data_IF_612269073962
#
_entry.id   IF_612269073962
#
_cell.length_a   1.000
_cell.length_b   1.000
_cell.length_c   1.000
_cell.angle_alpha   90.00
_cell.angle_beta   90.00
_cell.angle_gamma   90.00
#
_symmetry.space_group_name_H-M   'P 1'
#
loop_
_entity.id
_entity.type
_entity.pdbx_description
1 polymer ?
#
# COMPACT_ATOMS: atom_id res chain seq x y z
N UNK A 1 -11.25 -31.14 -40.25
CA UNK A 1 -10.56 -30.84 -39.13
C UNK A 1 -11.70 -31.54 -37.97
N UNK A 2 -11.17 -32.29 -37.28
CA UNK A 2 -12.38 -32.79 -36.19
C UNK A 2 -12.07 -31.55 -35.08
N UNK A 3 -13.62 -31.81 -34.50
CA UNK A 3 -13.46 -30.97 -33.10
C UNK A 3 -12.18 -31.24 -31.94
N UNK A 4 -11.83 -33.01 -32.06
CA UNK A 4 -11.20 -33.41 -30.56
C UNK A 4 -9.02 -32.43 -31.03
N UNK A 5 -9.14 -32.59 -32.37
CA UNK A 5 -7.74 -32.06 -32.56
C UNK A 5 -7.57 -30.44 -32.43
N UNK A 6 -8.98 -29.69 -32.56
CA UNK A 6 -9.08 -28.17 -32.17
C UNK A 6 -8.84 -27.83 -30.60
N UNK A 7 -9.87 -28.99 -30.02
CA UNK A 7 -9.29 -28.84 -28.49
C UNK A 7 -8.22 -28.76 -28.05
N UNK A 8 -7.52 -29.78 -28.66
CA UNK A 8 -6.02 -30.09 -28.40
C UNK A 8 -5.08 -28.83 -28.55
N UNK A 9 -5.28 -28.60 -29.74
CA UNK A 9 -4.70 -26.67 -30.05
C UNK A 9 -4.89 -25.55 -29.19
N UNK A 10 -6.26 -25.63 -28.45
CA UNK A 10 -6.74 -24.73 -27.46
C UNK A 10 -6.18 -24.64 -26.48
N UNK A 11 -6.37 -26.20 -25.59
CA UNK A 11 -5.60 -26.70 -24.90
C UNK A 11 -4.16 -25.78 -24.51
N UNK A 12 -3.39 -26.76 -25.87
CA UNK A 12 -1.63 -25.91 -25.77
C UNK A 12 -1.63 -24.78 -25.90
N UNK A 13 -2.39 -23.66 -26.65
CA UNK A 13 -2.15 -22.40 -26.61
C UNK A 13 -2.77 -21.82 -25.31
N UNK A 14 -4.12 -22.36 -24.49
CA UNK A 14 -4.02 -21.66 -23.42
C UNK A 14 -3.01 -22.16 -21.87
N UNK A 15 -2.20 -23.40 -22.07
CA UNK A 15 -1.35 -23.47 -21.38
C UNK A 15 -0.32 -22.36 -21.64
N UNK A 16 0.23 -21.70 -22.60
CA UNK A 16 1.08 -20.97 -23.23
C UNK A 16 0.77 -19.35 -22.68
N UNK A 17 -0.57 -19.13 -23.22
CA UNK A 17 -0.89 -17.85 -22.43
C UNK A 17 -0.75 -18.00 -20.73
N UNK A 18 -1.32 -18.71 -20.39
CA UNK A 18 -1.78 -19.01 -18.83
C UNK A 18 0.17 -18.35 -18.61
N UNK A 19 1.13 -18.90 -18.85
CA UNK A 19 2.50 -18.89 -18.94
C UNK A 19 2.81 -17.74 -18.56
N UNK A 20 2.28 -17.00 -19.72
CA UNK A 20 2.65 -15.35 -20.49
C UNK A 20 1.78 -14.76 -19.35
N UNK A 21 0.86 -14.73 -19.01
CA UNK A 21 0.43 -14.14 -17.69
C UNK A 21 0.90 -13.73 -16.15
N UNK A 22 1.38 -15.12 -16.12
CA UNK A 22 2.37 -15.00 -14.77
C UNK A 22 2.89 -14.22 -15.03
N UNK A 23 3.88 -14.23 -16.22
CA UNK A 23 5.01 -13.82 -16.34
C UNK A 23 4.73 -11.96 -16.39
N UNK A 24 4.10 -11.86 -16.83
CA UNK A 24 3.35 -10.54 -16.64
C UNK A 24 2.95 -9.93 -15.73
N UNK A 25 2.57 -10.36 -14.55
CA UNK A 25 2.05 -9.95 -13.71
C UNK A 25 3.05 -10.48 -12.84
N UNK A 26 4.31 -10.82 -12.54
CA UNK A 26 5.03 -10.98 -11.71
C UNK A 26 5.86 -9.52 -12.43
N UNK A 27 6.09 -9.03 -13.30
CA UNK A 27 6.73 -7.92 -14.01
C UNK A 27 6.24 -6.50 -13.52
N UNK A 28 4.94 -6.94 -13.94
CA UNK A 28 4.06 -5.56 -13.09
C UNK A 28 3.85 -5.10 -11.80
N UNK A 29 3.91 -6.59 -11.26
CA UNK A 29 4.47 -6.41 -9.68
C UNK A 29 6.29 -5.94 -8.98
N UNK A 30 6.89 -6.26 -10.13
CA UNK A 30 8.13 -5.73 -9.91
C UNK A 30 8.08 -4.10 -10.48
N UNK A 31 7.17 -3.69 -11.44
CA UNK A 31 7.88 -2.05 -11.66
C UNK A 31 6.46 -1.15 -10.39
N UNK A 32 5.71 -1.72 -10.45
CA UNK A 32 5.09 -1.20 -9.13
C UNK A 32 5.37 -0.89 -8.09
N UNK A 33 6.42 -2.15 -7.53
CA UNK A 33 7.02 -2.01 -6.47
C UNK A 33 7.97 -0.98 -6.65
N UNK A 34 8.67 -1.05 -7.87
CA UNK A 34 9.88 0.27 -8.11
C UNK A 34 9.19 1.83 -8.51
N UNK A 35 8.04 1.80 -8.96
CA UNK A 35 7.76 3.25 -9.08
C UNK A 35 7.13 3.48 -7.73
N UNK A 36 6.54 2.80 -6.69
CA UNK A 36 6.36 3.48 -4.75
C UNK A 36 7.52 2.93 -4.10
N UNK A 37 8.97 2.86 -4.45
CA UNK A 37 9.83 3.03 -4.01
C UNK A 37 10.34 3.44 -3.09
N UNK A 38 10.27 5.17 -3.75
CA UNK A 38 10.09 6.34 -3.00
C UNK A 38 8.63 7.00 -2.10
N UNK A 39 7.84 5.92 -2.35
CA UNK A 39 6.40 6.40 -1.72
C UNK A 39 6.69 6.71 -0.46
N UNK A 40 6.11 7.61 0.34
CA UNK A 40 6.31 7.66 2.27
C UNK A 40 5.04 7.84 2.39
N UNK A 41 4.47 7.07 3.44
CA UNK A 41 3.30 6.62 3.77
C UNK A 41 3.34 7.46 5.42
N UNK A 42 2.75 8.40 5.59
CA UNK A 42 2.82 9.45 6.53
C UNK A 42 1.06 8.71 7.14
N UNK A 43 1.42 8.26 8.40
CA UNK A 43 0.16 7.84 9.55
C UNK A 43 -0.53 8.34 10.50
N UNK A 44 -1.29 8.56 10.83
CA UNK A 44 -2.20 9.42 12.22
C UNK A 44 -1.41 10.98 11.75
N UNK A 45 -1.52 11.44 10.77
CA UNK A 45 -1.63 12.90 10.61
C UNK A 45 -3.42 13.29 10.41
N UNK A 46 -3.43 13.81 11.53
CA UNK A 46 -4.95 15.11 11.37
C UNK A 46 -4.97 15.89 10.28
N UNK A 47 -5.46 15.27 9.10
CA UNK A 47 -5.37 16.47 7.83
C UNK A 47 -6.99 16.70 7.69
N UNK A 48 -7.18 17.62 7.95
CA UNK A 48 -8.57 19.06 7.58
C UNK A 48 -8.78 19.28 6.01
N UNK A 49 -9.43 18.25 4.91
CA UNK A 49 -9.40 19.22 3.95
C UNK A 49 -10.54 19.69 3.86
N UNK A 50 -9.88 20.76 2.43
CA UNK A 50 -10.47 21.71 2.16
C UNK A 50 -11.96 21.72 1.58
N UNK A 51 -12.50 20.95 1.33
CA UNK A 51 -13.54 20.79 0.85
C UNK A 51 -15.02 20.68 2.53
N UNK A 52 -14.11 20.11 3.70
CA UNK A 52 -14.48 19.49 5.15
C UNK A 52 -14.73 21.18 5.90
N UNK A 53 -13.42 22.02 6.01
CA UNK A 53 -13.43 23.56 6.25
C UNK A 53 -14.17 24.58 5.35
N UNK A 54 -14.69 24.56 4.18
CA UNK A 54 -15.59 24.96 3.71
C UNK A 54 -17.03 24.77 4.08
N UNK A 55 -17.21 23.16 4.43
CA UNK A 55 -18.59 23.20 4.45
C UNK A 55 -19.26 23.46 6.27
N UNK A 56 -18.27 23.05 7.07
CA UNK A 56 -18.48 24.26 7.98
C UNK A 56 -17.99 25.42 8.51
N UNK A 57 -17.34 26.27 7.42
CA UNK A 57 -17.40 27.71 7.66
C UNK A 57 -18.74 28.58 7.16
N UNK A 58 -19.35 27.29 6.00
CA UNK A 58 -20.25 27.84 5.37
C UNK A 58 -22.19 27.87 6.38
N UNK A 59 -21.79 27.09 7.21
CA UNK A 59 -22.45 26.50 8.42
C UNK A 59 -22.82 27.53 9.72
N UNK A 60 -21.03 28.21 9.76
CA UNK A 60 -20.78 29.03 11.21
C UNK A 60 -20.72 30.57 10.63
N UNK A 61 -21.42 31.03 9.58
CA UNK A 61 -21.10 32.05 8.89
C UNK A 61 -20.22 33.12 9.12
N UNK A 62 -18.73 31.95 9.12
CA UNK A 62 -17.62 32.79 9.42
C UNK A 62 -17.29 33.07 7.70
N UNK A 63 -16.91 34.54 7.31
CA UNK A 63 -16.15 34.85 6.27
C UNK A 63 -14.95 33.86 5.81
N UNK A 64 -14.56 33.08 5.34
CA UNK A 64 -13.36 32.75 5.15
C UNK A 64 -12.50 33.66 4.48
N UNK A 65 -11.34 34.13 5.04
CA UNK A 65 -9.79 34.80 4.42
C UNK A 65 -9.30 33.61 3.67
N UNK A 66 -9.04 34.05 2.52
CA UNK A 66 -8.40 33.01 1.79
C UNK A 66 -6.74 32.30 1.99
N UNK A 67 -6.45 32.97 2.98
CA UNK A 67 -5.89 32.21 4.02
C UNK A 67 -5.68 31.02 5.09
N UNK A 68 -6.86 30.54 4.92
CA UNK A 68 -7.52 29.43 6.11
C UNK A 68 -6.85 28.30 5.42
N UNK A 69 -6.75 28.14 4.34
CA UNK A 69 -6.82 26.99 3.08
C UNK A 69 -5.80 26.28 3.04
N UNK A 70 -5.32 25.51 4.02
CA UNK A 70 -3.97 25.46 4.29
C UNK A 70 -4.22 23.97 3.44
N UNK A 71 -3.15 23.69 2.05
CA UNK A 71 -3.01 22.39 1.14
C UNK A 71 -2.58 21.21 2.01
N UNK A 72 -2.91 19.79 1.43
CA UNK A 72 -2.65 18.70 2.16
C UNK A 72 -1.00 18.44 2.27
N UNK A 73 -0.12 18.88 1.19
CA UNK A 73 0.99 18.99 1.54
C UNK A 73 1.58 19.92 2.15
N UNK A 74 0.90 21.15 2.62
CA UNK A 74 1.60 21.80 3.66
C UNK A 74 1.20 21.44 4.68
N UNK A 75 0.17 20.79 5.16
CA UNK A 75 -0.12 19.95 6.32
C UNK A 75 0.79 18.54 6.58
N UNK A 76 1.39 18.09 5.29
CA UNK A 76 2.43 17.07 5.31
C UNK A 76 3.43 17.83 5.82
N UNK A 77 4.25 18.87 5.25
CA UNK A 77 4.93 19.76 5.14
C UNK A 77 5.95 20.29 6.31
N UNK A 78 4.49 20.82 7.19
CA UNK A 78 4.74 21.34 8.70
C UNK A 78 4.55 20.33 9.64
N UNK A 79 4.43 19.25 9.47
CA UNK A 79 4.23 17.59 10.36
C UNK A 79 5.94 17.62 10.44
N UNK A 80 6.64 17.13 8.97
CA UNK A 80 7.72 16.25 8.60
C UNK A 80 8.36 17.37 9.44
N UNK A 81 8.61 18.79 9.37
CA UNK A 81 9.10 19.61 9.68
C UNK A 81 9.21 19.84 11.17
N UNK A 82 7.77 19.71 11.61
CA UNK A 82 8.21 19.70 13.53
C UNK A 82 9.05 18.04 13.93
N UNK A 83 9.20 17.17 12.98
CA UNK A 83 10.02 16.01 13.42
C UNK A 83 11.23 16.34 12.60
N UNK A 84 11.77 17.59 12.50
CA UNK A 84 13.11 17.75 11.73
C UNK A 84 13.23 17.01 10.60
N UNK A 85 12.65 16.81 9.63
CA UNK A 85 12.75 16.19 7.93
C UNK A 85 12.46 17.77 7.65
N UNK A 86 13.17 17.91 6.57
CA UNK A 86 12.65 19.21 5.65
C UNK A 86 12.40 18.40 3.93
N UNK A 87 11.14 18.90 4.07
CA UNK A 87 10.85 18.37 3.00
C UNK A 87 10.53 19.73 1.62
N UNK A 88 11.20 19.60 0.55
CA UNK A 88 10.76 20.69 -0.32
C UNK A 88 9.45 20.83 -1.25
N UNK A 89 8.03 21.22 -1.02
CA UNK A 89 6.77 21.06 -1.46
C UNK A 89 7.10 20.92 -3.29
N UNK A 90 8.02 21.69 -3.45
CA UNK A 90 7.79 21.80 -5.28
C UNK A 90 8.53 20.45 -5.81
N UNK A 91 9.01 19.60 -4.76
CA UNK A 91 9.89 17.92 -5.38
C UNK A 91 8.42 17.07 -5.05
N UNK A 92 7.62 17.35 -4.97
CA UNK A 92 6.19 16.40 -4.56
C UNK A 92 5.62 15.95 -5.39
N UNK A 93 5.78 14.97 -6.00
CA UNK A 93 5.01 14.27 -7.01
C UNK A 93 3.48 14.27 -7.59
N UNK A 94 3.51 13.72 -6.07
CA UNK A 94 1.64 13.50 -5.38
C UNK A 94 1.44 13.53 -3.71
N UNK A 95 0.75 14.47 -3.73
CA UNK A 95 0.48 14.33 -1.84
C UNK A 95 -1.43 13.83 -2.13
N UNK A 96 -2.07 12.73 -1.56
CA UNK A 96 -2.85 12.73 -1.51
C UNK A 96 -3.61 11.92 0.07
N UNK A 97 -4.57 12.15 0.73
CA UNK A 97 -4.92 11.29 1.77
C UNK A 97 -5.45 9.99 1.31
N UNK A 98 -4.84 8.98 1.82
CA UNK A 98 -5.65 7.61 1.78
C UNK A 98 -6.64 7.73 1.77
N UNK A 99 -7.74 6.85 1.24
CA UNK A 99 -9.32 6.76 1.71
C UNK A 99 -8.89 6.17 2.97
N UNK A 100 -9.89 6.63 3.79
CA UNK A 100 -10.00 6.01 5.07
C UNK A 100 -10.79 4.51 4.74
N UNK A 101 -9.82 3.63 4.71
CA UNK A 101 -10.65 2.35 4.66
C UNK A 101 -11.01 2.06 5.80
N UNK A 102 -12.91 1.56 5.60
CA UNK A 102 -13.72 0.92 6.75
C UNK A 102 -12.92 0.08 7.77
N UNK A 103 -12.87 -0.08 8.92
CA UNK A 103 -12.28 -1.19 10.14
C UNK A 103 -12.11 -2.15 9.79
N UNK A 104 -12.56 -2.52 8.48
CA UNK A 104 -13.12 -4.19 8.26
C UNK A 104 -12.08 -4.82 6.92
N UNK A 105 -11.53 -3.58 6.59
CA UNK A 105 -10.62 -3.63 5.52
C UNK A 105 -9.29 -4.47 6.05
N UNK A 106 -9.73 -5.99 5.82
CA UNK A 106 -8.56 -6.75 6.22
C UNK A 106 -7.16 -6.76 5.86
N UNK A 107 -6.91 -6.47 4.49
CA UNK A 107 -5.53 -7.06 3.94
C UNK A 107 -4.66 -5.13 4.68
N UNK A 108 -4.86 -4.49 4.68
CA UNK A 108 -4.40 -3.03 5.33
C UNK A 108 -4.42 -3.28 7.14
N UNK A 109 -4.99 -4.12 7.87
CA UNK A 109 -4.81 -4.47 9.11
C UNK A 109 -4.00 -5.35 9.58
N UNK A 110 -3.91 -6.84 8.21
CA UNK A 110 -2.48 -7.40 7.96
C UNK A 110 -1.47 -6.81 7.87
N UNK A 111 -1.24 -5.99 6.78
CA UNK A 111 -0.32 -5.21 6.79
C UNK A 111 0.43 -4.36 7.95
N UNK A 112 -0.36 -4.18 8.32
CA UNK A 112 -0.17 -2.86 9.05
C UNK A 112 0.68 -3.34 10.79
N UNK A 113 0.02 -4.82 11.19
CA UNK A 113 0.12 -5.88 12.19
C UNK A 113 1.52 -6.53 11.54
N UNK A 114 1.65 -6.53 10.26
CA UNK A 114 3.06 -7.47 9.93
C UNK A 114 3.89 -6.30 10.06
N UNK A 115 4.06 -5.20 9.51
CA UNK A 115 4.88 -4.30 9.68
C UNK A 115 5.34 -3.98 11.40
N UNK A 116 4.36 -3.78 12.36
CA UNK A 116 4.55 -3.82 13.83
C UNK A 116 5.75 -4.60 14.13
N UNK A 117 4.85 -6.32 13.92
CA UNK A 117 6.20 -7.31 14.25
C UNK A 117 7.48 -6.93 13.65
N UNK A 118 7.98 -6.82 12.66
CA UNK A 118 8.71 -6.26 11.80
C UNK A 118 9.65 -5.76 12.64
N UNK A 119 9.13 -4.34 13.21
CA UNK A 119 9.76 -3.55 13.51
C UNK A 119 9.88 -3.71 15.26
N UNK A 120 8.92 -4.80 15.69
CA UNK A 120 9.94 -5.85 17.06
C UNK A 120 10.68 -6.82 16.90
N UNK A 121 11.18 -6.75 15.25
CA UNK A 121 12.24 -7.77 14.80
C UNK A 121 11.69 -9.16 15.00
N UNK A 122 10.71 -9.29 14.99
CA UNK A 122 10.10 -10.99 15.24
C UNK A 122 9.84 -11.82 13.78
N UNK A 123 9.85 -10.63 12.87
CA UNK A 123 10.10 -11.41 11.29
C UNK A 123 10.85 -10.32 10.57
N UNK A 124 11.59 -10.68 9.91
CA UNK A 124 12.74 -10.43 9.00
C UNK A 124 12.29 -8.87 7.95
N UNK A 125 11.14 -9.70 6.98
CA UNK A 125 10.15 -8.72 6.00
C UNK A 125 9.30 -8.65 5.93
N UNK A 126 8.77 -8.01 5.07
CA UNK A 126 7.21 -8.26 4.48
C UNK A 126 6.69 -7.86 3.15
N UNK A 127 6.40 -8.01 2.52
CA UNK A 127 5.90 -6.95 1.06
C UNK A 127 4.40 -7.57 0.65
N UNK A 128 3.86 -7.28 -0.45
CA UNK A 128 3.04 -7.68 -1.08
C UNK A 128 3.21 -7.65 -2.58
N UNK A 129 2.64 -8.88 -3.17
CA UNK A 129 2.21 -9.33 -4.64
C UNK A 129 0.98 -9.63 -4.93
N UNK A 130 0.71 -9.89 -6.27
CA UNK A 130 -1.03 -10.20 -6.39
C UNK A 130 -1.77 -10.24 -5.25
N UNK A 131 -1.99 -8.78 -4.58
CA UNK A 131 -2.91 -8.64 -3.57
C UNK A 131 -2.83 -9.79 -2.37
N UNK A 132 -1.65 -10.33 -2.68
CA UNK A 132 -0.99 -11.12 -1.41
C UNK A 132 -0.13 -10.61 -0.52
N UNK A 133 0.08 -11.04 0.98
CA UNK A 133 0.87 -10.40 1.63
C UNK A 133 1.57 -11.48 2.19
N UNK A 134 2.96 -11.24 1.72
CA UNK A 134 3.98 -11.94 2.17
C UNK A 134 4.86 -11.51 3.49
N UNK A 135 5.24 -12.55 4.52
CA UNK A 135 6.01 -12.34 4.97
C UNK A 135 7.58 -13.07 5.46
N UNK A 136 8.83 -12.88 5.53
CA UNK A 136 9.66 -13.42 5.41
C UNK A 136 10.12 -13.94 7.38
N UNK A 137 10.56 -15.09 7.86
CA UNK A 137 11.04 -15.27 8.38
C UNK A 137 12.44 -15.26 8.78
N UNK A 138 12.79 -14.88 10.61
CA UNK A 138 14.45 -14.75 10.88
C UNK A 138 15.01 -16.02 10.90
N UNK A 139 16.02 -16.33 10.30
CA UNK A 139 16.52 -17.38 10.23
C UNK A 139 17.81 -17.57 8.92
N UNK A 140 18.92 -18.35 8.90
CA UNK A 140 20.00 -18.02 8.14
C UNK A 140 19.42 -18.32 6.98
N UNK A 141 20.35 -17.48 5.81
CA UNK A 141 19.88 -17.67 4.29
C UNK A 141 19.15 -18.77 3.77
N UNK A 142 19.56 -20.03 4.00
CA UNK A 142 19.19 -21.34 3.48
C UNK A 142 17.89 -21.95 4.22
N UNK A 143 17.63 -21.29 5.59
CA UNK A 143 16.49 -21.80 6.08
C UNK A 143 15.20 -20.88 5.99
N UNK A 144 15.70 -19.56 5.80
CA UNK A 144 14.90 -18.44 5.48
C UNK A 144 13.27 -18.66 4.78
N UNK A 145 12.46 -18.97 5.68
CA UNK A 145 11.00 -19.37 5.24
C UNK A 145 10.23 -17.96 4.74
N UNK A 146 9.54 -17.93 3.85
CA UNK A 146 8.48 -17.15 3.28
C UNK A 146 7.21 -17.78 3.27
N UNK A 147 6.12 -16.51 4.23
CA UNK A 147 5.06 -17.59 4.41
C UNK A 147 3.77 -16.23 3.54
N UNK A 148 2.72 -17.08 3.64
CA UNK A 148 1.88 -16.26 2.87
C UNK A 148 0.45 -15.41 4.12
N UNK A 149 0.27 -14.91 4.32
CA UNK A 149 -0.80 -14.48 5.43
C UNK A 149 -2.12 -13.48 4.86
N UNK A 150 -2.47 -14.95 5.08
CA UNK A 150 -4.49 -14.66 4.52
C UNK A 150 -5.01 -14.28 5.67
N UNK A 151 -4.96 -14.34 6.42
CA UNK A 151 -5.92 -14.17 7.82
C UNK A 151 -5.12 -13.18 8.99
N UNK A 152 -5.73 -12.31 10.13
CA UNK A 152 -4.81 -11.89 10.91
C UNK A 152 -4.69 -12.97 12.17
N UNK A 153 -5.18 -14.06 12.12
CA UNK A 153 -4.83 -15.04 13.25
C UNK A 153 -3.67 -16.13 12.68
N UNK A 154 -2.92 -15.73 11.40
CA UNK A 154 -1.92 -15.87 10.98
C UNK A 154 -0.75 -15.16 11.91
N UNK A 155 -0.87 -14.39 11.74
CA UNK A 155 0.10 -13.43 12.33
C UNK A 155 -0.16 -13.16 14.33
N UNK A 156 -0.51 -13.81 14.39
CA UNK A 156 -1.10 -14.02 15.68
C UNK A 156 -0.03 -14.98 16.71
N UNK A 157 0.35 -15.94 15.92
CA UNK A 157 1.32 -17.17 16.02
C UNK A 157 3.39 -16.29 16.28
N UNK A 158 3.35 -15.04 15.75
CA UNK A 158 4.09 -14.08 16.54
C UNK A 158 4.11 -13.45 17.16
N UNK A 159 3.26 -12.80 18.03
CA UNK A 159 2.93 -11.80 19.29
C UNK A 159 3.33 -12.73 19.87
#
# INVERSE_FOLDING_TARGET
MGLVEEVKALRLQNSEKDRRIVLLENRVADLEQYSRMNDIIVSRLEIKPRFYARAVSIQKGEELTEQDSISVEEHVSAFLHSKGIELDINNIEACHPFPRRLKTDKPALIIRKARFLRNQKKIHSTWTTNCKIFIKLNGPPEESKVLVIRNMEDLDKFQ
#
